data_IF_603312259436
#
_entry.id   IF_603312259436
#
_cell.length_a   1.000
_cell.length_b   1.000
_cell.length_c   1.000
_cell.angle_alpha   90.00
_cell.angle_beta   90.00
_cell.angle_gamma   90.00
#
_symmetry.space_group_name_H-M   'P 1'
#
loop_
_entity.id
_entity.type
_entity.pdbx_description
1 polymer ?
#
# COMPACT_ATOMS: atom_id res chain seq x y z
N UNK A 1 1.84 12.51 -4.66
CA UNK A 1 1.92 11.21 -3.68
C UNK A 1 3.10 10.70 -3.84
N UNK A 2 3.64 10.39 -2.54
CA UNK A 2 4.79 9.53 -2.02
C UNK A 2 4.59 8.61 -1.54
N UNK A 3 5.20 7.66 -2.53
CA UNK A 3 5.05 6.25 -1.53
C UNK A 3 6.23 5.46 -1.80
N UNK A 4 6.13 4.29 -1.23
CA UNK A 4 7.31 3.55 -0.96
C UNK A 4 6.63 1.81 -1.34
N UNK A 5 7.51 1.25 -1.77
CA UNK A 5 7.41 -0.01 -1.86
C UNK A 5 8.32 -1.03 -1.11
N UNK A 6 7.87 -2.38 -0.99
CA UNK A 6 8.24 -3.95 -0.12
C UNK A 6 8.56 -3.71 0.86
N UNK A 7 9.35 -4.69 1.71
CA UNK A 7 9.66 -5.01 2.80
C UNK A 7 9.82 -3.34 4.00
N UNK A 8 9.12 -3.74 5.29
CA UNK A 8 9.39 -2.11 5.86
C UNK A 8 10.60 -2.98 6.86
N UNK A 9 11.57 -2.34 7.04
CA UNK A 9 12.90 -2.83 7.96
C UNK A 9 13.35 -1.80 8.52
N UNK A 10 14.07 -1.81 9.79
CA UNK A 10 14.72 -0.73 10.25
C UNK A 10 15.46 0.13 9.11
N UNK A 11 16.41 -0.49 8.00
CA UNK A 11 17.31 -0.03 7.46
C UNK A 11 16.30 1.23 6.87
N UNK A 12 15.17 0.22 5.93
CA UNK A 12 14.08 1.10 5.04
C UNK A 12 13.74 2.54 5.92
N UNK A 13 13.19 1.94 7.01
CA UNK A 13 12.43 3.29 7.28
C UNK A 13 13.04 4.24 7.81
N UNK A 14 14.68 4.06 8.24
CA UNK A 14 15.42 5.24 8.73
C UNK A 14 15.34 5.87 7.48
N UNK A 15 15.68 5.50 6.22
CA UNK A 15 15.59 6.43 5.21
C UNK A 15 14.28 7.26 5.35
N UNK A 16 13.38 6.55 5.08
CA UNK A 16 11.78 7.20 4.95
C UNK A 16 12.10 8.04 5.81
N UNK A 17 12.19 8.10 7.14
CA UNK A 17 12.38 8.66 7.53
C UNK A 17 12.84 10.24 8.08
N UNK A 18 14.26 9.79 7.23
CA UNK A 18 15.25 11.04 7.06
C UNK A 18 14.21 11.83 5.78
N UNK A 19 14.16 11.15 5.06
CA UNK A 19 13.11 11.66 3.55
C UNK A 19 12.11 12.77 4.03
N UNK A 20 10.89 12.05 4.69
CA UNK A 20 9.66 12.90 5.69
C UNK A 20 10.31 14.05 6.76
N UNK A 21 11.52 13.65 7.16
CA UNK A 21 11.98 14.88 8.18
C UNK A 21 10.60 15.40 8.76
N UNK A 22 10.75 16.77 8.98
CA UNK A 22 9.90 17.64 9.94
C UNK A 22 9.07 18.33 9.05
N UNK A 23 9.10 18.04 7.53
CA UNK A 23 8.05 18.70 7.15
C UNK A 23 6.79 18.67 6.91
N UNK A 24 5.84 19.68 6.60
CA UNK A 24 4.47 19.65 6.88
C UNK A 24 3.76 20.19 5.25
N UNK A 25 2.73 19.63 5.57
CA UNK A 25 1.48 20.13 4.81
C UNK A 25 1.28 22.00 5.04
N UNK A 26 0.33 22.28 4.48
CA UNK A 26 -0.14 24.03 4.79
C UNK A 26 -0.89 23.87 6.12
N UNK A 27 -1.62 22.72 6.16
CA UNK A 27 -2.21 22.65 7.59
C UNK A 27 -1.57 22.53 8.63
N UNK A 28 -0.16 22.61 8.93
CA UNK A 28 1.06 21.89 9.95
C UNK A 28 0.77 20.53 10.30
N UNK A 29 0.10 19.85 9.55
CA UNK A 29 0.45 18.51 9.53
C UNK A 29 1.32 17.81 9.18
N UNK A 30 2.39 16.83 9.40
CA UNK A 30 3.39 15.79 8.71
C UNK A 30 3.38 15.57 8.05
N UNK A 31 3.69 14.92 6.44
CA UNK A 31 3.59 14.35 5.63
C UNK A 31 2.96 13.71 5.75
N UNK A 32 1.67 13.20 4.72
CA UNK A 32 1.36 11.40 4.79
C UNK A 32 1.77 10.66 3.28
N UNK A 33 2.38 9.53 3.16
CA UNK A 33 2.97 9.05 2.18
C UNK A 33 1.89 7.32 2.56
N UNK A 34 2.37 6.78 1.03
CA UNK A 34 1.69 5.40 1.64
C UNK A 34 2.70 3.91 1.41
N UNK A 35 2.98 2.88 1.98
CA UNK A 35 3.57 2.31 1.69
C UNK A 35 3.55 1.11 0.88
N UNK A 36 3.32 0.42 0.16
CA UNK A 36 2.75 -1.04 -0.47
C UNK A 36 3.73 -1.99 0.17
N UNK A 37 3.51 -2.57 1.21
CA UNK A 37 3.91 -3.66 2.15
C UNK A 37 3.71 -4.64 1.44
N UNK A 38 5.22 -5.59 1.12
CA UNK A 38 5.24 -7.26 1.06
C UNK A 38 5.30 -7.98 2.50
N UNK A 39 5.01 -9.42 2.75
CA UNK A 39 5.06 -9.60 3.81
C UNK A 39 6.63 -10.19 3.83
N UNK A 40 7.29 -10.56 3.18
CA UNK A 40 8.48 -11.47 3.12
C UNK A 40 9.68 -10.00 3.91
N UNK A 41 10.52 -10.64 5.11
CA UNK A 41 11.28 -9.97 5.92
C UNK A 41 10.89 -8.81 6.41
N UNK A 42 9.41 -8.04 6.59
CA UNK A 42 8.53 -7.08 7.01
C UNK A 42 9.00 -7.30 8.65
N UNK A 43 9.14 -6.00 9.20
CA UNK A 43 8.86 -5.98 10.77
C UNK A 43 7.80 -5.41 10.68
N UNK A 44 6.73 -6.42 11.62
CA UNK A 44 5.02 -5.69 12.06
C UNK A 44 5.05 -5.15 13.21
N UNK A 45 5.76 -4.17 13.76
CA UNK A 45 5.59 -3.40 14.59
C UNK A 45 6.39 -2.16 14.01
N UNK A 46 6.95 -2.21 13.00
CA UNK A 46 7.12 -0.77 12.34
C UNK A 46 6.00 -0.44 11.39
N UNK A 47 5.09 -1.39 10.66
CA UNK A 47 3.96 -1.36 9.97
C UNK A 47 3.25 -0.91 10.50
N UNK A 48 2.70 -1.31 12.32
CA UNK A 48 1.87 -0.58 12.92
C UNK A 48 2.05 0.64 13.65
N UNK A 49 4.08 1.18 13.51
CA UNK A 49 4.29 2.81 14.28
C UNK A 49 3.93 3.71 12.79
N UNK A 50 4.47 3.08 11.45
CA UNK A 50 3.71 3.77 10.11
C UNK A 50 2.11 4.06 10.09
N UNK A 51 1.16 2.99 10.64
CA UNK A 51 0.16 3.14 10.27
C UNK A 51 -0.50 4.37 11.15
N UNK A 52 0.17 4.15 12.52
CA UNK A 52 -0.23 4.80 14.00
C UNK A 52 0.00 6.59 13.38
N UNK A 53 1.15 6.13 13.18
CA UNK A 53 1.79 7.81 12.95
C UNK A 53 1.12 8.55 12.01
N UNK A 54 -0.37 8.09 10.92
CA UNK A 54 -0.98 8.48 9.71
C UNK A 54 -0.69 8.45 8.93
N UNK A 55 0.04 7.32 8.46
CA UNK A 55 0.62 6.69 7.24
C UNK A 55 -0.45 6.02 6.47
N UNK A 56 -0.08 5.36 5.39
CA UNK A 56 -1.11 4.28 4.54
C UNK A 56 -0.02 3.22 4.40
N UNK A 57 -0.77 1.84 4.73
CA UNK A 57 -0.70 0.63 4.17
C UNK A 57 -1.36 0.14 3.51
N UNK A 58 -0.71 -0.53 2.35
CA UNK A 58 -1.58 -1.00 1.30
C UNK A 58 -0.65 -2.49 0.81
N UNK A 59 -1.19 -3.06 0.25
CA UNK A 59 -0.92 -4.51 -0.01
C UNK A 59 0.10 -4.48 -1.45
N UNK A 60 1.19 -5.06 -0.98
CA UNK A 60 2.29 -5.70 -2.02
C UNK A 60 2.46 -6.82 -2.04
N UNK A 61 1.70 -8.09 -1.68
CA UNK A 61 1.64 -9.66 -1.93
C UNK A 61 2.42 -9.79 -0.90
N UNK A 62 2.53 -11.58 -0.48
CA UNK A 62 3.27 -11.80 0.47
C UNK A 62 4.31 -12.35 -0.14
N UNK A 63 5.07 -12.36 -1.17
CA UNK A 63 6.02 -13.25 -1.49
C UNK A 63 6.53 -12.01 -2.81
N UNK A 64 5.99 -11.26 -3.13
CA UNK A 64 6.70 -10.19 -4.55
C UNK A 64 6.45 -10.85 -5.58
N UNK A 65 5.51 -11.30 -5.92
CA UNK A 65 5.19 -11.81 -6.92
C UNK A 65 4.47 -11.53 -8.15
N UNK A 66 4.51 -11.20 -9.63
CA UNK A 66 3.99 -10.46 -10.41
C UNK A 66 2.61 -11.33 -10.84
N UNK A 67 2.18 -10.78 -11.33
CA UNK A 67 0.77 -11.42 -11.43
C UNK A 67 -0.20 -12.02 -10.32
N UNK A 68 -0.19 -12.00 -9.19
CA UNK A 68 -0.32 -12.26 -7.78
C UNK A 68 -1.38 -13.27 -7.89
N UNK A 69 -1.54 -14.79 -7.39
CA UNK A 69 -2.46 -15.36 -7.26
C UNK A 69 -3.56 -15.11 -6.42
N UNK A 70 -4.90 -15.95 -5.85
CA UNK A 70 -5.25 -15.06 -4.57
C UNK A 70 -4.95 -14.86 -3.30
N UNK A 71 -4.29 -15.97 -3.20
CA UNK A 71 -3.42 -16.57 -2.03
C UNK A 71 -2.49 -15.72 -1.58
N UNK A 72 -1.79 -14.66 -2.26
CA UNK A 72 -0.65 -13.75 -2.34
C UNK A 72 -1.30 -12.56 -1.39
N UNK A 73 -2.30 -12.03 -2.05
CA UNK A 73 -3.21 -11.03 -1.58
C UNK A 73 -4.13 -11.19 -0.13
N UNK A 74 -4.53 -12.17 -0.19
CA UNK A 74 -5.55 -12.59 1.11
C UNK A 74 -4.66 -13.17 2.10
N UNK A 75 -3.59 -13.64 1.43
CA UNK A 75 -2.41 -13.78 2.86
C UNK A 75 -1.40 -12.65 3.23
N UNK A 76 -1.67 -11.44 2.55
CA UNK A 76 -0.66 -9.88 2.69
C UNK A 76 -1.42 -9.31 3.73
N UNK A 77 -2.96 -9.16 3.46
CA UNK A 77 -3.83 -8.17 4.27
C UNK A 77 -4.34 -9.13 5.23
N UNK A 78 -4.17 -10.32 5.41
CA UNK A 78 -4.39 -11.48 7.04
C UNK A 78 -3.25 -11.32 7.93
N UNK A 79 -2.00 -11.16 7.63
CA UNK A 79 -0.62 -10.84 8.39
C UNK A 79 -0.63 -9.72 8.64
N UNK A 80 -0.73 -8.65 7.93
CA UNK A 80 -0.73 -7.18 8.30
C UNK A 80 -2.00 -7.20 9.44
N UNK A 81 -3.23 -7.52 9.14
CA UNK A 81 -4.17 -7.74 10.20
C UNK A 81 -3.78 -7.98 11.58
N UNK A 82 -3.37 -9.30 11.79
CA UNK A 82 -3.07 -10.27 12.85
C UNK A 82 -1.97 -9.72 13.37
N UNK A 83 -0.69 -9.35 12.64
CA UNK A 83 0.24 -9.29 13.46
C UNK A 83 1.15 -7.76 13.56
N UNK A 84 0.24 -6.55 12.68
CA UNK A 84 0.70 -5.00 12.56
C UNK A 84 -0.63 -4.53 13.20
N UNK A 85 -1.72 -5.50 13.59
CA UNK A 85 -2.92 -4.65 14.01
C UNK A 85 -4.25 -3.64 13.07
N UNK A 86 -3.41 -3.85 11.54
CA UNK A 86 -3.99 -3.05 10.29
C UNK A 86 -5.38 -3.56 10.30
N UNK A 87 -6.66 -2.27 10.53
CA UNK A 87 -7.79 -2.60 9.98
C UNK A 87 -7.81 -3.18 8.79
N UNK A 88 -8.91 -4.19 8.13
CA UNK A 88 -9.08 -5.11 6.82
C UNK A 88 -9.59 -3.77 6.29
N UNK A 89 -10.21 -3.12 6.57
CA UNK A 89 -10.90 -1.92 6.17
C UNK A 89 -9.77 -1.10 5.50
N UNK A 90 -9.14 -0.92 6.03
CA UNK A 90 -7.94 0.23 5.62
C UNK A 90 -6.60 -0.02 5.65
N UNK A 91 -6.04 -1.35 4.60
CA UNK A 91 -5.54 -1.97 3.69
C UNK A 91 -6.79 -1.88 2.71
N UNK A 92 -6.72 -0.77 2.27
CA UNK A 92 -7.64 -1.01 1.04
C UNK A 92 -6.93 -0.61 -0.13
N UNK A 93 -5.87 -0.15 -0.50
CA UNK A 93 -4.71 -0.31 -1.08
C UNK A 93 -4.02 -1.46 -1.70
N UNK A 94 -4.16 -1.72 -3.50
CA UNK A 94 -2.94 -2.65 -3.84
C UNK A 94 -2.00 -1.99 -4.88
N UNK A 95 -0.91 -2.87 -5.13
CA UNK A 95 0.23 -2.68 -6.05
C UNK A 95 0.83 -3.78 -6.63
N UNK A 96 0.79 -4.12 -7.85
CA UNK A 96 1.50 -5.49 -8.23
C UNK A 96 2.80 -5.01 -8.31
N UNK A 97 3.47 -6.45 -7.64
CA UNK A 97 4.70 -6.25 -7.83
C UNK A 97 5.71 -6.37 -9.07
N UNK A 98 6.47 -5.24 -9.19
CA UNK A 98 7.06 -5.40 -10.80
C UNK A 98 6.24 -4.53 -11.40
N UNK A 99 5.36 -3.94 -10.80
CA UNK A 99 4.33 -3.40 -12.20
C UNK A 99 3.78 -4.41 -13.02
N UNK A 100 4.30 -6.14 -12.46
CA UNK A 100 3.47 -6.91 -13.78
C UNK A 100 1.86 -7.26 -12.98
N UNK A 101 0.89 -6.81 -13.98
CA UNK A 101 -0.23 -7.13 -13.75
C UNK A 101 -1.01 -7.48 -14.97
N UNK A 102 -2.12 -8.14 -14.86
CA UNK A 102 -2.78 -8.89 -15.58
C UNK A 102 -4.41 -8.84 -15.65
N UNK A 103 -5.41 -8.56 -16.32
CA UNK A 103 -7.11 -8.61 -16.39
C UNK A 103 -7.41 -9.62 -14.83
N UNK A 104 -6.55 -10.63 -14.61
CA UNK A 104 -6.71 -11.55 -13.57
C UNK A 104 -6.87 -10.79 -12.17
N UNK A 105 -5.31 -10.19 -12.37
CA UNK A 105 -4.87 -9.29 -11.48
C UNK A 105 -6.30 -8.09 -11.09
N UNK A 106 -6.73 -7.57 -11.64
CA UNK A 106 -7.59 -6.60 -11.20
C UNK A 106 -9.24 -7.67 -11.18
N UNK A 107 -9.30 -8.93 -11.85
CA UNK A 107 -10.58 -8.87 -11.33
C UNK A 107 -10.66 -9.80 -9.75
N UNK A 108 -9.33 -10.00 -9.26
CA UNK A 108 -9.26 -10.67 -8.09
C UNK A 108 -9.37 -9.70 -6.96
N UNK A 109 -8.23 -7.99 -7.20
CA UNK A 109 -8.41 -7.43 -6.51
C UNK A 109 -9.84 -7.09 -6.26
N UNK A 110 -10.48 -7.10 -7.46
CA UNK A 110 -12.00 -5.62 -7.10
C UNK A 110 -12.80 -7.08 -6.51
N UNK A 111 -12.78 -8.14 -6.66
CA UNK A 111 -13.40 -9.35 -5.59
C UNK A 111 -12.98 -9.26 -4.62
N UNK A 112 -11.90 -9.13 -4.19
CA UNK A 112 -11.33 -8.98 -2.63
C UNK A 112 -11.85 -7.72 -1.76
N UNK A 113 -12.29 -6.76 -2.62
CA UNK A 113 -13.04 -5.60 -2.19
C UNK A 113 -11.62 -4.42 -1.76
N UNK A 114 -10.44 -4.81 -2.42
CA UNK A 114 -9.73 -3.19 -2.49
C UNK A 114 -10.36 -1.96 -3.40
N UNK A 115 -10.41 -0.99 -2.62
CA UNK A 115 -10.99 0.63 -3.24
C UNK A 115 -9.84 0.44 -4.55
N UNK A 116 -8.47 0.24 -4.47
CA UNK A 116 -8.12 1.03 -5.92
C UNK A 116 -6.98 0.10 -5.73
N UNK A 117 -6.60 -0.16 -7.48
CA UNK A 117 -4.98 0.18 -7.92
C UNK A 117 -4.31 0.96 -7.97
N UNK A 118 -2.72 1.11 -7.74
CA UNK A 118 -1.87 1.98 -8.44
C UNK A 118 -0.62 0.77 -8.96
N UNK A 119 -0.98 0.38 -10.09
CA UNK A 119 0.23 -0.22 -10.84
C UNK A 119 0.37 0.22 -12.63
N UNK A 120 -0.58 0.91 -13.06
CA UNK A 120 -0.97 1.02 -14.12
C UNK A 120 0.23 2.32 -14.65
N UNK A 121 0.93 2.66 -15.49
CA UNK A 121 1.50 3.77 -16.06
C UNK A 121 0.90 4.51 -16.71
N UNK A 122 0.93 5.86 -16.91
CA UNK A 122 0.76 6.96 -16.76
C UNK A 122 2.16 7.74 -17.42
N UNK A 123 1.72 8.11 -19.16
CA UNK A 123 2.85 9.11 -19.30
C UNK A 123 2.84 10.27 -19.53
N UNK A 124 3.66 11.43 -19.87
CA UNK A 124 2.98 12.74 -19.69
C UNK A 124 1.74 13.17 -20.72
N UNK A 125 1.85 12.48 -21.41
CA UNK A 125 0.37 12.70 -22.56
C UNK A 125 -0.84 12.58 -22.04
N UNK A 126 -0.68 11.36 -21.87
CA UNK A 126 -2.25 10.55 -21.10
C UNK A 126 -1.62 10.85 -19.34
N UNK A 127 -1.11 11.33 -19.12
CA UNK A 127 -1.20 11.66 -17.36
C UNK A 127 -2.63 11.91 -17.16
N UNK A 128 -3.56 11.23 -15.82
CA UNK A 128 -5.03 11.67 -15.48
C UNK A 128 -4.68 12.21 -14.38
N UNK A 129 -5.79 12.00 -14.00
CA UNK A 129 -6.21 12.15 -12.61
C UNK A 129 -7.15 11.13 -12.23
N UNK A 130 -6.76 9.81 -10.65
CA UNK A 130 -7.46 8.72 -11.09
C UNK A 130 -9.03 8.66 -11.44
N UNK A 131 -9.57 7.22 -11.67
CA UNK A 131 -10.68 7.16 -12.26
C UNK A 131 -11.15 5.60 -11.78
N UNK A 132 -12.42 5.17 -11.82
CA UNK A 132 -13.01 4.47 -11.50
C UNK A 132 -12.87 3.75 -12.62
N UNK A 133 -13.06 2.22 -13.02
CA UNK A 133 -13.11 1.20 -13.32
C UNK A 133 -14.68 0.67 -13.98
N UNK A 134 -15.65 1.82 -13.90
CA UNK A 134 -16.71 1.37 -14.39
C UNK A 134 -16.78 1.50 -16.24
N UNK A 135 -15.53 1.79 -16.83
CA UNK A 135 -15.56 1.84 -18.30
C UNK A 135 -14.41 1.28 -18.51
N UNK A 136 -13.33 0.70 -17.92
CA UNK A 136 -12.69 -0.06 -17.78
C UNK A 136 -11.21 0.42 -17.98
N UNK A 137 -9.82 0.14 -17.91
CA UNK A 137 -8.98 0.97 -17.74
C UNK A 137 -8.22 2.20 -19.41
N UNK A 138 -7.76 2.86 -18.66
CA UNK A 138 -7.85 4.16 -19.68
C UNK A 138 -6.26 4.17 -20.32
N UNK A 139 -5.29 3.34 -19.39
CA UNK A 139 -3.59 3.05 -19.52
C UNK A 139 -2.92 1.38 -19.72
N UNK A 140 -1.92 1.42 -20.30
CA UNK A 140 -1.36 0.49 -21.09
C UNK A 140 -2.08 -0.39 -21.36
N UNK A 141 -3.06 0.42 -22.62
CA UNK A 141 -4.24 -0.32 -23.43
C UNK A 141 -3.61 -1.56 -24.48
N UNK A 142 -2.35 -1.53 -24.74
CA UNK A 142 -1.42 -2.31 -25.90
C UNK A 142 -1.63 -3.84 -25.06
N UNK A 143 -1.14 -3.89 -23.98
CA UNK A 143 -1.74 -5.28 -22.99
C UNK A 143 -3.31 -5.78 -23.72
N UNK A 144 -4.34 -5.06 -24.26
CA UNK A 144 -5.05 -5.95 -25.08
C UNK A 144 -6.21 -6.34 -23.83
N UNK A 145 -6.28 -6.04 -23.21
CA UNK A 145 -7.40 -5.91 -21.59
C UNK A 145 -7.98 -5.07 -20.85
N UNK A 146 -7.88 -4.19 -21.58
CA UNK A 146 -8.50 -2.21 -20.83
C UNK A 146 -10.00 -2.70 -20.81
N UNK A 147 -10.24 -3.36 -21.97
CA UNK A 147 -12.39 -3.06 -22.18
C UNK A 147 -12.55 -4.19 -21.09
N UNK A 148 -12.29 -5.28 -21.12
CA UNK A 148 -12.34 -6.34 -20.53
C UNK A 148 -12.55 -5.98 -18.75
N UNK A 149 -11.61 -5.49 -18.16
CA UNK A 149 -11.41 -4.96 -16.99
C UNK A 149 -12.45 -3.85 -16.07
N UNK A 150 -14.02 -4.41 -15.84
CA UNK A 150 -14.69 -3.86 -15.21
C UNK A 150 -15.19 -4.04 -14.58
N UNK A 151 -15.15 -2.72 -13.34
CA UNK A 151 -15.37 -3.03 -11.96
C UNK A 151 -15.56 -1.59 -11.09
N UNK A 152 -17.22 -1.69 -11.14
CA UNK A 152 -17.89 -0.26 -10.68
C UNK A 152 -17.46 0.07 -9.36
N UNK A 153 -17.16 1.73 -9.44
CA UNK A 153 -16.57 1.88 -7.99
C UNK A 153 -14.99 1.88 -7.74
N UNK A 154 -14.15 0.93 -8.55
CA UNK A 154 -13.04 0.57 -7.97
C UNK A 154 -12.39 1.61 -8.81
N UNK A 155 -11.38 1.95 -8.15
CA UNK A 155 -10.53 3.02 -8.90
C UNK A 155 -8.78 2.24 -9.17
N UNK A 156 -8.45 3.29 -10.28
CA UNK A 156 -7.22 3.53 -10.51
C UNK A 156 -6.58 4.61 -10.62
N UNK A 157 -5.55 4.02 -9.73
CA UNK A 157 -4.30 5.90 -9.74
C UNK A 157 -3.31 5.51 -10.38
N UNK A 158 -3.29 5.82 -11.51
CA UNK A 158 -2.53 5.44 -12.74
C UNK A 158 -1.10 6.36 -11.96
N UNK A 159 -0.08 5.23 -12.42
CA UNK A 159 1.44 6.25 -12.17
C UNK A 159 2.24 6.86 -12.57
N UNK A 160 2.26 8.22 -12.83
CA UNK A 160 2.77 9.08 -13.61
C UNK A 160 4.22 9.07 -13.55
N UNK A 161 4.61 8.75 -15.01
CA UNK A 161 6.10 8.54 -15.24
C UNK A 161 6.74 9.70 -15.29
N UNK A 162 7.88 10.12 -14.56
CA UNK A 162 8.64 11.37 -14.89
C UNK A 162 9.34 11.06 -16.31
N UNK A 163 9.13 12.39 -17.16
CA UNK A 163 10.14 12.37 -18.60
C UNK A 163 11.98 13.15 -18.39
N UNK A 164 12.16 12.59 -18.90
CA UNK A 164 13.60 12.97 -19.32
C UNK A 164 13.78 13.86 -20.37
N UNK A 165 14.90 14.65 -20.51
CA UNK A 165 14.79 15.42 -21.34
C UNK A 165 14.90 14.74 -23.19
N UNK A 166 14.86 13.45 -23.16
CA UNK A 166 14.76 13.11 -24.42
C UNK A 166 14.00 12.24 -24.88
N UNK A 167 12.60 12.27 -23.53
CA UNK A 167 11.14 11.82 -23.97
C UNK A 167 11.00 10.45 -23.50
N UNK A 168 12.52 10.19 -22.84
CA UNK A 168 12.07 8.93 -21.95
C UNK A 168 11.54 8.72 -20.46
N UNK A 169 10.45 7.86 -20.95
CA UNK A 169 10.26 7.58 -19.35
C UNK A 169 10.88 6.85 -17.96
N UNK A 170 10.77 7.48 -17.18
CA UNK A 170 11.62 6.37 -15.61
C UNK A 170 9.93 6.63 -14.90
N UNK A 171 9.70 5.65 -14.25
CA UNK A 171 8.65 5.62 -13.38
C UNK A 171 8.98 5.10 -12.10
N UNK A 172 9.66 3.99 -11.55
CA UNK A 172 10.29 3.51 -10.21
C UNK A 172 11.86 4.25 -9.89
N UNK A 173 12.11 4.38 -8.90
CA UNK A 173 13.62 4.62 -8.86
C UNK A 173 14.40 6.09 -9.86
N UNK A 174 13.76 6.55 -10.64
CA UNK A 174 14.34 7.70 -11.25
C UNK A 174 15.85 8.18 -11.32
N UNK A 175 16.21 8.27 -9.61
CA UNK A 175 17.14 8.38 -9.24
C UNK A 175 18.77 7.84 -9.48
N UNK A 176 18.12 6.76 -10.15
CA UNK A 176 18.91 5.49 -10.48
C UNK A 176 19.45 5.46 -12.01
N UNK A 177 18.85 6.06 -12.51
CA UNK A 177 19.22 6.55 -14.12
C UNK A 177 19.86 7.71 -14.76
N UNK A 178 20.29 8.41 -13.86
CA UNK A 178 21.10 9.51 -14.28
C UNK A 178 21.67 10.16 -12.67
N UNK A 179 22.61 11.40 -12.92
CA UNK A 179 23.62 11.79 -12.42
C UNK A 179 22.08 12.54 -11.51
N UNK A 180 22.45 12.85 -10.16
CA UNK A 180 21.58 13.68 -9.14
C UNK A 180 21.05 14.76 -9.74
N UNK A 181 21.70 15.56 -10.20
CA UNK A 181 21.28 16.96 -11.43
C UNK A 181 20.72 16.98 -11.96
N UNK A 182 20.65 16.06 -12.92
CA UNK A 182 20.00 15.47 -14.15
C UNK A 182 17.92 15.10 -13.50
N UNK A 183 18.34 14.66 -12.50
CA UNK A 183 17.32 13.93 -12.50
C UNK A 183 16.47 14.90 -11.20
N UNK A 184 17.12 15.86 -10.13
CA UNK A 184 16.38 16.41 -9.93
C UNK A 184 15.43 17.57 -11.18
N UNK A 185 16.62 18.03 -11.90
CA UNK A 185 15.47 18.82 -13.24
C UNK A 185 14.45 18.22 -13.53
N UNK A 186 14.62 17.12 -13.95
CA UNK A 186 13.64 15.95 -14.60
C UNK A 186 12.43 16.28 -13.66
N UNK A 187 12.36 15.74 -12.29
CA UNK A 187 11.67 15.88 -11.65
C UNK A 187 10.76 17.43 -11.48
N UNK A 188 11.62 18.63 -11.15
CA UNK A 188 11.26 19.71 -11.23
C UNK A 188 10.35 19.78 -12.22
N UNK A 189 11.01 19.86 -13.90
CA UNK A 189 10.19 19.94 -15.10
C UNK A 189 8.99 19.14 -14.56
N UNK A 190 8.98 18.20 -14.67
CA UNK A 190 7.14 17.04 -14.79
C UNK A 190 6.62 18.13 -13.73
N UNK A 191 6.72 17.93 -12.08
CA UNK A 191 6.32 18.84 -11.40
C UNK A 191 5.84 19.40 -11.84
N UNK A 192 6.27 20.93 -12.46
CA UNK A 192 5.92 22.15 -13.04
C UNK A 192 4.98 21.38 -14.70
N UNK A 193 4.59 20.51 -15.18
CA UNK A 193 4.11 20.16 -16.63
C UNK A 193 3.05 20.01 -15.38
N UNK A 194 2.72 19.09 -14.19
CA UNK A 194 1.41 19.04 -13.37
C UNK A 194 0.63 19.72 -13.36
N UNK A 195 1.76 20.93 -12.32
CA UNK A 195 1.04 21.95 -11.91
C UNK A 195 -0.15 23.18 -13.30
N UNK A 196 0.99 23.00 -14.51
CA UNK A 196 0.48 23.77 -15.36
C UNK A 196 -1.04 23.23 -16.29
N UNK A 197 -0.59 21.96 -16.24
CA UNK A 197 -1.32 20.91 -17.40
C UNK A 197 -2.51 20.06 -16.43
N UNK A 198 -3.81 20.96 -16.18
CA UNK A 198 -4.71 20.50 -14.96
C UNK A 198 -4.20 19.83 -13.69
N UNK A 199 -3.06 19.80 -12.78
CA UNK A 199 -3.21 19.48 -11.58
C UNK A 199 -3.17 17.73 -11.49
N UNK A 200 -3.06 17.25 -12.23
CA UNK A 200 -3.06 15.73 -11.83
C UNK A 200 -1.64 15.16 -10.74
N UNK A 201 -2.13 14.35 -9.96
CA UNK A 201 -1.07 14.21 -9.27
C UNK A 201 0.31 13.40 -9.84
N UNK A 202 0.80 14.08 -8.99
CA UNK A 202 2.66 14.24 -9.13
C UNK A 202 2.96 12.94 -8.47
N UNK A 203 3.65 11.91 -8.86
CA UNK A 203 4.21 10.45 -8.16
C UNK A 203 5.78 10.88 -7.54
N UNK A 204 5.99 9.99 -6.73
CA UNK A 204 7.50 9.77 -6.23
C UNK A 204 7.17 8.70 -6.01
N UNK A 205 7.90 7.51 -6.84
CA UNK A 205 7.71 5.74 -6.34
C UNK A 205 9.23 5.20 -6.08
N UNK A 206 9.45 4.77 -5.08
CA UNK A 206 10.18 4.66 -4.62
C UNK A 206 11.06 3.44 -3.86
N UNK A 207 11.89 2.64 -3.82
CA UNK A 207 12.03 1.12 -3.16
C UNK A 207 13.34 1.90 -2.47
N UNK A 208 13.12 2.14 -1.17
CA UNK A 208 13.92 2.62 -0.15
C UNK A 208 15.03 2.09 0.16
N UNK A 209 15.29 0.86 -0.31
CA UNK A 209 16.08 -0.16 0.08
C UNK A 209 17.81 0.81 -1.07
N UNK A 210 16.96 0.74 -1.98
CA UNK A 210 18.27 1.30 -2.88
C UNK A 210 18.82 2.98 -2.67
N UNK A 211 18.11 3.53 -1.59
CA UNK A 211 18.52 4.91 -0.78
C UNK A 211 19.33 4.31 0.86
N UNK A 212 19.21 3.18 0.30
CA UNK A 212 20.00 2.60 2.14
C UNK A 212 21.48 2.15 1.80
N UNK A 213 22.32 2.97 2.54
CA UNK A 213 24.09 2.54 1.98
C UNK A 213 24.59 1.18 2.56
N UNK A 214 23.75 0.48 3.65
CA UNK A 214 24.25 -0.80 4.01
C UNK A 214 24.08 -1.79 2.73
N UNK A 215 22.96 -1.42 1.81
CA UNK A 215 22.05 -2.50 1.03
C UNK A 215 23.54 -2.11 -0.83
N UNK A 216 23.94 -0.63 -0.65
CA UNK A 216 24.23 -0.44 -1.88
C UNK A 216 25.65 0.72 -1.16
N UNK A 217 26.62 -0.10 -0.66
CA UNK A 217 27.99 0.94 -0.16
C UNK A 217 29.01 1.63 -1.22
N UNK A 218 28.48 1.52 -2.42
CA UNK A 218 29.35 1.87 -3.66
C UNK A 218 28.36 2.71 -4.53
N UNK A 219 26.94 3.09 -3.85
CA UNK A 219 26.50 3.62 -4.52
C UNK A 219 26.34 5.24 -3.84
N UNK A 220 26.33 6.11 -4.52
CA UNK A 220 25.76 7.38 -3.63
C UNK A 220 25.19 7.89 -3.17
N UNK A 221 24.24 7.18 -2.01
CA UNK A 221 23.33 7.35 -1.75
C UNK A 221 22.74 8.29 -0.82
N UNK A 222 23.93 8.90 -0.37
CA UNK A 222 23.77 10.56 0.38
C UNK A 222 23.46 11.36 -0.79
N UNK A 223 24.17 11.48 -1.51
CA UNK A 223 24.05 12.60 -3.03
C UNK A 223 22.41 12.23 -3.38
N UNK A 224 21.75 10.86 -3.64
CA UNK A 224 20.56 10.54 -4.19
C UNK A 224 19.54 11.16 -2.66
N UNK A 225 19.60 10.61 -1.44
CA UNK A 225 18.80 11.33 -0.43
C UNK A 225 18.59 12.94 -0.59
N UNK A 226 20.12 13.58 -1.06
CA UNK A 226 20.11 14.95 -0.49
C UNK A 226 19.56 15.40 -1.76
N UNK A 227 19.70 14.96 -3.04
CA UNK A 227 18.28 15.79 -3.98
C UNK A 227 17.12 15.09 -3.54
N UNK A 228 16.92 14.16 -3.41
CA UNK A 228 15.22 14.03 -2.85
C UNK A 228 14.65 15.11 -2.15
N UNK A 229 15.57 15.64 -1.02
CA UNK A 229 15.50 16.03 -0.19
C UNK A 229 15.44 17.82 -0.79
N UNK A 230 16.07 18.00 -1.01
CA UNK A 230 15.90 19.38 -1.94
C UNK A 230 14.76 19.65 -2.95
N UNK A 231 14.85 18.08 -3.97
CA UNK A 231 13.08 18.26 -4.06
C UNK A 231 12.17 18.58 -3.81
N UNK A 232 11.99 18.02 -2.62
CA UNK A 232 10.66 17.74 -1.73
C UNK A 232 10.00 19.01 -1.02
N UNK A 233 11.50 20.24 -0.33
CA UNK A 233 11.56 21.63 -0.18
C UNK A 233 11.06 22.47 -0.89
N UNK A 234 11.66 22.04 -2.07
CA UNK A 234 11.45 22.72 -3.39
C UNK A 234 10.06 22.93 -3.70
N UNK A 235 9.23 21.17 -3.70
CA UNK A 235 8.13 21.36 -4.29
C UNK A 235 7.06 21.93 -2.80
N UNK A 236 7.10 21.56 -1.61
CA UNK A 236 6.56 22.59 -0.31
C UNK A 236 6.38 24.11 -0.99
N UNK A 237 7.54 24.62 -1.15
CA UNK A 237 7.11 26.05 -1.28
C UNK A 237 6.35 26.61 -2.55
N UNK A 238 5.82 25.28 -3.00
CA UNK A 238 5.37 25.97 -4.61
C UNK A 238 3.51 26.30 -3.99
N UNK A 239 2.81 26.99 -4.72
CA UNK A 239 2.03 27.60 -3.85
C UNK A 239 0.66 25.97 -4.15
N UNK A 240 -0.27 26.16 -3.13
CA UNK A 240 -1.09 25.12 -3.32
C UNK A 240 -0.72 23.64 -3.55
N UNK A 241 0.93 23.16 -3.10
CA UNK A 241 1.26 21.78 -3.06
C UNK A 241 0.75 20.68 -1.41
N UNK A 242 0.43 19.64 -1.70
CA UNK A 242 -0.10 18.85 -0.17
C UNK A 242 0.38 17.48 -1.16
N UNK A 243 1.40 16.48 0.35
CA UNK A 243 1.73 15.37 0.23
C UNK A 243 0.48 14.83 0.85
N UNK A 244 -0.20 13.68 0.00
CA UNK A 244 -1.17 12.86 0.56
C UNK A 244 -0.78 11.63 0.23
N UNK A 245 -1.42 10.87 1.22
CA UNK A 245 -1.62 9.58 0.77
C UNK A 245 -2.30 8.97 -0.20
N UNK A 246 -2.30 7.41 -0.64
CA UNK A 246 -3.26 7.14 -2.17
C UNK A 246 -4.91 7.18 -1.62
N UNK A 247 -5.20 6.73 -0.44
CA UNK A 247 -6.64 6.51 0.34
C UNK A 247 -7.14 8.34 0.39
N UNK A 248 -5.58 9.26 0.70
CA UNK A 248 -6.55 10.72 1.10
C UNK A 248 -6.86 11.39 -0.45
N UNK A 249 -5.77 10.96 -1.23
CA UNK A 249 -6.05 11.39 -2.57
C UNK A 249 -7.84 10.94 -3.21
N UNK A 250 -8.15 9.40 -2.93
CA UNK A 250 -9.15 8.85 -3.46
C UNK A 250 -10.32 9.92 -2.70
N UNK A 251 -10.24 9.62 -1.96
CA UNK A 251 -11.11 10.65 -0.65
C UNK A 251 -11.44 12.24 -1.39
N UNK A 252 -10.39 12.66 -1.38
CA UNK A 252 -11.02 14.16 -1.82
C UNK A 252 -11.70 13.74 -3.93
N UNK A 253 -11.34 12.73 -4.45
CA UNK A 253 -11.38 12.38 -6.09
C UNK A 253 -13.03 12.58 -5.66
N UNK A 254 -13.69 11.70 -4.35
CA UNK A 254 -14.94 11.32 -3.82
C UNK A 254 -15.94 12.48 -3.41
N UNK A 255 -15.51 13.65 -3.06
CA UNK A 255 -15.78 14.98 -2.64
C UNK A 255 -14.94 16.03 -2.86
N UNK A 256 -14.23 16.28 -3.70
CA UNK A 256 -13.39 17.77 -4.17
C UNK A 256 -13.60 18.87 -3.16
N UNK A 257 -12.26 19.61 -2.45
CA UNK A 257 -12.78 20.89 -2.32
C UNK A 257 -11.74 21.95 -2.61
N UNK A 258 -11.94 22.81 -2.70
CA UNK A 258 -11.11 24.15 -3.26
C UNK A 258 -9.85 23.92 -2.06
N UNK A 259 -8.53 24.26 -2.43
CA UNK A 259 -7.16 24.49 -1.88
C UNK A 259 -7.89 24.61 -0.69
N UNK A 260 -8.39 26.25 -0.62
CA UNK A 260 -8.54 26.84 0.90
C UNK A 260 -8.92 26.42 1.88
N UNK A 261 -10.05 24.96 1.15
CA UNK A 261 -10.74 24.41 2.30
C UNK A 261 -9.99 23.25 2.88
N UNK A 262 -8.61 22.51 2.38
CA UNK A 262 -7.71 21.53 2.72
C UNK A 262 -7.41 21.65 4.10
N UNK A 263 -7.40 22.96 4.53
CA UNK A 263 -6.98 22.90 6.21
C UNK A 263 -7.75 22.44 6.88
N UNK A 264 -9.11 22.52 6.85
CA UNK A 264 -10.29 22.17 7.60
C UNK A 264 -10.45 20.37 7.13
N UNK A 265 -10.44 20.09 6.08
CA UNK A 265 -10.52 19.06 4.96
C UNK A 265 -10.45 17.83 6.05
N UNK A 266 -11.44 16.99 6.73
CA UNK A 266 -11.54 16.10 7.85
C UNK A 266 -10.94 14.89 7.55
N UNK A 267 -10.49 14.59 6.39
CA UNK A 267 -9.40 13.11 5.70
C UNK A 267 -8.03 13.73 5.58
N UNK A 268 -7.59 14.97 5.86
CA UNK A 268 -6.45 15.84 5.95
C UNK A 268 -6.21 15.92 7.37
N UNK A 269 -6.74 16.12 7.63
CA UNK A 269 -6.14 16.08 9.54
C UNK A 269 -5.15 15.13 10.09
N UNK A 270 -4.51 15.57 11.19
CA UNK A 270 -3.57 14.70 11.94
C UNK A 270 -3.33 14.78 12.98
N UNK A 271 -4.76 14.19 13.84
CA UNK A 271 -4.91 14.84 15.27
C UNK A 271 -4.35 13.18 15.56
N UNK A 272 -3.64 13.07 16.26
CA UNK A 272 -2.88 11.95 17.21
C UNK A 272 -3.63 11.39 18.09
N UNK A 273 -3.79 10.31 18.37
CA UNK A 273 -4.72 9.56 19.62
C UNK A 273 -3.94 10.50 20.84
N UNK A 274 -5.04 11.03 21.77
CA UNK A 274 -4.28 11.23 23.48
C UNK A 274 -4.42 9.79 24.10
N UNK A 275 -3.78 9.49 24.68
CA UNK A 275 -3.61 7.98 25.75
C UNK A 275 -2.74 8.16 26.74
N UNK A 276 -3.69 8.20 27.88
CA UNK A 276 -2.32 8.39 29.24
C UNK A 276 -2.08 7.17 29.43
N UNK A 277 -2.55 5.73 28.74
CA UNK A 277 -1.90 4.48 28.82
C UNK A 277 -0.88 4.46 28.02
N UNK A 278 0.12 3.77 28.42
CA UNK A 278 1.09 3.16 27.91
C UNK A 278 0.66 1.72 27.15
N UNK A 279 0.54 1.90 25.81
CA UNK A 279 -0.09 0.50 25.31
C UNK A 279 0.80 0.34 23.88
N UNK A 280 0.78 -0.52 23.31
CA UNK A 280 1.55 -1.39 22.15
C UNK A 280 0.76 -1.11 21.19
N UNK A 281 1.08 0.28 20.45
CA UNK A 281 -0.13 0.39 19.63
C UNK A 281 0.55 1.38 18.49
N UNK A 282 1.87 1.00 18.14
CA UNK A 282 2.91 1.82 17.33
C UNK A 282 3.35 3.12 18.21
N UNK A 283 2.36 4.33 18.84
CA UNK A 283 2.61 5.68 19.77
C UNK A 283 3.77 5.17 20.78
N UNK A 284 3.59 4.20 21.23
CA UNK A 284 4.63 4.19 22.74
C UNK A 284 5.12 3.15 23.22
N UNK A 285 5.89 2.70 22.28
CA UNK A 285 6.06 0.67 22.03
C UNK A 285 7.17 0.39 23.17
N UNK A 286 7.53 1.18 23.50
CA UNK A 286 8.54 1.00 24.18
C UNK A 286 9.07 0.17 25.19
N UNK A 287 9.50 -0.86 25.35
CA UNK A 287 9.96 -2.54 26.36
C UNK A 287 8.11 -3.22 26.08
N UNK A 288 7.38 -2.67 25.36
CA UNK A 288 5.91 -3.70 24.76
C UNK A 288 6.35 -4.66 23.75
N UNK A 289 7.08 -4.48 22.60
CA UNK A 289 7.16 -5.01 21.92
C UNK A 289 7.63 -6.53 22.16
N UNK A 290 7.15 -7.68 21.53
CA UNK A 290 7.82 -8.97 21.39
C UNK A 290 8.61 -8.89 20.25
N UNK A 291 9.46 -10.26 20.28
CA UNK A 291 10.55 -10.24 19.69
C UNK A 291 10.80 -11.35 19.34
N UNK A 292 9.99 -11.87 17.65
CA UNK A 292 9.74 -13.06 16.86
C UNK A 292 10.99 -13.42 16.15
N UNK A 293 12.01 -14.44 16.69
CA UNK A 293 12.72 -15.15 15.85
C UNK A 293 12.25 -16.68 15.26
N UNK A 294 12.85 -16.00 14.19
CA UNK A 294 12.73 -17.27 13.43
C UNK A 294 13.58 -18.10 12.30
N UNK A 295 13.80 -18.92 11.63
CA UNK A 295 15.19 -19.45 11.18
C UNK A 295 15.21 -18.54 9.92
N UNK A 296 13.99 -17.60 9.44
CA UNK A 296 14.38 -16.69 8.16
C UNK A 296 14.29 -15.83 8.69
N UNK A 297 14.54 -15.11 9.81
CA UNK A 297 14.68 -13.85 10.20
C UNK A 297 14.28 -12.96 12.07
N UNK A 298 14.28 -12.10 12.07
CA UNK A 298 13.66 -11.80 13.37
C UNK A 298 13.12 -10.66 12.87
N UNK A 299 11.91 -10.30 13.69
CA UNK A 299 11.03 -9.31 13.33
C UNK A 299 9.98 -9.26 14.84
N UNK A 300 9.48 -7.93 15.15
CA UNK A 300 8.58 -7.48 15.69
C UNK A 300 7.62 -7.52 16.18
N UNK A 301 6.65 -7.34 17.33
CA UNK A 301 4.80 -7.02 17.02
C UNK A 301 4.59 -6.76 18.19
N UNK A 302 3.37 -5.99 18.52
CA UNK A 302 2.43 -5.92 19.31
C UNK A 302 1.36 -7.21 19.59
N UNK A 303 1.32 -7.75 18.78
CA UNK A 303 0.27 -8.64 18.10
C UNK A 303 0.05 -10.24 18.96
N UNK A 304 1.67 -10.44 19.33
CA UNK A 304 2.04 -11.62 19.89
C UNK A 304 2.77 -12.29 18.95
N UNK A 305 3.90 -13.15 19.33
CA UNK A 305 4.49 -14.19 18.04
C UNK A 305 4.02 -15.26 17.80
N UNK A 306 3.78 -15.75 16.19
CA UNK A 306 3.28 -17.06 16.21
C UNK A 306 4.27 -18.32 16.38
N UNK A 307 3.78 -19.10 16.84
CA UNK A 307 4.33 -20.49 16.75
C UNK A 307 5.13 -20.91 15.94
N UNK A 308 5.73 -20.21 14.48
CA UNK A 308 5.97 -20.38 13.20
C UNK A 308 5.97 -18.89 12.55
N UNK A 309 6.88 -19.13 12.02
CA UNK A 309 6.92 -17.84 10.87
C UNK A 309 5.86 -17.64 9.75
N UNK A 310 5.65 -16.80 9.75
CA UNK A 310 4.53 -16.67 8.50
C UNK A 310 4.84 -16.95 6.72
N UNK A 311 4.20 -17.33 6.18
CA UNK A 311 4.68 -18.36 5.34
C UNK A 311 3.21 -17.99 4.35
N UNK A 312 3.63 -18.31 2.25
CA UNK A 312 1.92 -18.15 2.00
C UNK A 312 1.18 -19.23 2.52
N UNK A 313 1.24 -20.35 2.65
CA UNK A 313 0.90 -21.54 2.85
C UNK A 313 0.16 -21.01 4.51
N UNK A 314 0.69 -20.78 5.23
CA UNK A 314 0.27 -20.08 6.60
C UNK A 314 0.28 -18.61 7.07
N UNK A 315 -0.46 -18.06 6.25
CA UNK A 315 -0.09 -16.40 6.94
C UNK A 315 -0.57 -15.84 8.05
N UNK A 316 -1.07 -16.81 8.72
CA UNK A 316 -1.68 -16.27 10.08
C UNK A 316 -1.28 -17.66 10.97
N UNK A 317 0.37 -18.29 11.31
CA UNK A 317 0.03 -19.16 12.03
C UNK A 317 0.09 -19.01 13.46
N UNK A 318 -0.96 -19.99 14.16
CA UNK A 318 -1.36 -19.71 15.41
C UNK A 318 -0.04 -19.24 16.24
N UNK A 319 -0.42 -19.14 17.42
CA UNK A 319 0.43 -18.63 19.18
C UNK A 319 0.25 -17.16 19.31
N UNK A 320 0.97 -17.21 20.40
CA UNK A 320 1.17 -15.47 21.07
C UNK A 320 -0.37 -15.88 22.15
N UNK A 321 -0.03 -14.70 22.84
CA UNK A 321 -1.18 -14.74 24.35
C UNK A 321 -1.42 -13.84 24.17
N UNK A 322 -0.94 -12.58 22.92
CA UNK A 322 -1.70 -10.86 23.14
C UNK A 322 -3.20 -11.38 21.88
N UNK A 323 -3.92 -9.91 22.58
CA UNK A 323 -5.13 -10.40 21.52
C UNK A 323 -5.48 -9.28 20.19
N UNK A 324 -5.92 -10.13 18.83
CA UNK A 324 -6.09 -9.30 18.15
C UNK A 324 -6.82 -8.38 18.13
N UNK A 325 -6.78 -7.79 16.95
CA UNK A 325 -7.44 -6.12 16.94
C UNK A 325 -8.75 -6.89 16.47
N UNK A 326 -9.86 -5.95 17.37
CA UNK A 326 -11.42 -6.40 16.64
C UNK A 326 -12.07 -5.87 16.06
N UNK A 327 -12.99 -6.20 14.97
CA UNK A 327 -13.91 -5.24 14.36
C UNK A 327 -14.69 -3.82 15.19
N UNK A 328 -14.24 -3.70 16.05
CA UNK A 328 -14.88 -2.86 16.55
C UNK A 328 -13.84 -1.74 17.16
N UNK A 329 -12.63 -1.52 17.24
CA UNK A 329 -11.88 -0.64 17.64
C UNK A 329 -10.93 -0.53 16.37
N UNK A 330 -10.07 0.72 16.66
CA UNK A 330 -8.94 0.89 15.43
C UNK A 330 -7.27 0.52 16.48
N UNK A 331 -6.55 0.19 15.75
CA UNK A 331 -4.85 -0.04 16.56
C UNK A 331 -4.44 0.98 17.52
N UNK A 332 -4.89 2.42 17.08
CA UNK A 332 -4.28 3.39 17.96
C UNK A 332 -5.18 4.02 18.99
N UNK A 333 -5.91 3.05 19.14
CA UNK A 333 -6.76 2.86 20.04
C UNK A 333 -6.69 1.18 21.27
N UNK A 334 -6.41 0.37 20.63
CA UNK A 334 -6.44 -1.03 21.05
C UNK A 334 -5.29 -1.26 21.92
N UNK A 335 -5.46 -1.70 23.09
CA UNK A 335 -4.70 -2.70 23.97
C UNK A 335 -4.37 -3.95 23.40
N UNK A 336 -3.52 -4.28 22.69
CA UNK A 336 -3.27 -5.76 22.54
C UNK A 336 -2.78 -7.37 23.62
N UNK A 337 -2.38 -6.25 24.33
CA UNK A 337 -1.81 -6.63 25.82
C UNK A 337 -3.22 -7.07 26.52
N UNK A 338 -3.92 -6.19 27.07
CA UNK A 338 -4.97 -6.58 27.64
C UNK A 338 -6.71 -7.06 27.36
N UNK A 339 -6.35 -6.32 25.82
CA UNK A 339 -7.35 -6.88 25.10
C UNK A 339 -9.06 -5.91 25.14
N UNK A 340 -8.36 -4.60 25.20
CA UNK A 340 -9.47 -3.61 25.75
C UNK A 340 -8.97 -2.28 24.42
N UNK A 341 -10.44 -1.85 24.13
CA UNK A 341 -10.49 -0.47 23.19
C UNK A 341 -10.16 0.62 24.13
N UNK A 342 -9.46 1.27 24.10
CA UNK A 342 -9.53 2.68 24.94
C UNK A 342 -10.33 4.03 24.45
N UNK A 343 -10.83 3.72 23.05
CA UNK A 343 -11.69 4.89 22.78
C UNK A 343 -13.08 4.59 23.49
N UNK A 344 -13.45 5.93 24.22
CA UNK A 344 -14.58 5.69 24.74
C UNK A 344 -15.57 6.95 24.02
N UNK A 345 -15.00 8.05 23.44
CA UNK A 345 -15.97 8.87 22.53
C UNK A 345 -16.40 8.22 21.22
N UNK A 346 -17.74 8.97 20.82
CA UNK A 346 -18.16 8.94 19.41
C UNK A 346 -17.09 9.16 18.28
N UNK A 347 -16.45 9.87 18.49
CA UNK A 347 -15.19 10.67 17.04
C UNK A 347 -14.38 9.90 16.80
N UNK A 348 -13.76 8.58 17.40
CA UNK A 348 -13.12 7.67 17.29
C UNK A 348 -13.43 6.27 17.52
N UNK A 349 -15.15 6.15 17.66
CA UNK A 349 -15.58 5.07 17.29
C UNK A 349 -15.93 4.28 15.45
N UNK A 350 -15.11 3.30 15.96
CA UNK A 350 -14.51 2.73 14.61
C UNK A 350 -15.32 0.97 14.36
N UNK A 351 -16.09 0.97 13.56
CA UNK A 351 -16.33 -0.62 13.02
C UNK A 351 -16.01 -0.58 11.79
N UNK A 352 -15.08 -2.13 11.66
CA UNK A 352 -14.62 -2.20 10.76
C UNK A 352 -15.83 -3.27 9.55
N UNK A 353 -16.35 -3.07 8.47
CA UNK A 353 -17.33 -4.08 7.98
C UNK A 353 -17.01 -4.53 6.89
N UNK A 354 -15.64 -4.40 6.57
CA UNK A 354 -15.09 -5.49 5.22
C UNK A 354 -14.97 -6.50 5.70
N UNK A 355 -15.14 -7.51 4.58
CA UNK A 355 -15.05 -8.88 4.72
C UNK A 355 -13.60 -9.66 5.13
N UNK A 356 -13.49 -9.96 6.58
CA UNK A 356 -12.02 -10.56 7.04
C UNK A 356 -11.55 -11.81 6.11
N UNK A 357 -10.38 -11.89 5.63
CA UNK A 357 -9.87 -12.40 4.24
C UNK A 357 -9.66 -13.61 5.28
N UNK A 358 -10.68 -14.49 4.61
CA UNK A 358 -10.87 -15.90 4.68
C UNK A 358 -9.56 -16.55 4.79
N UNK A 359 -8.11 -17.36 5.38
CA UNK A 359 -6.89 -17.83 5.19
C UNK A 359 -7.28 -19.38 5.39
N UNK A 360 -6.77 -20.69 4.86
CA UNK A 360 -7.32 -21.86 4.82
C UNK A 360 -6.87 -22.56 6.59
N UNK A 361 -6.32 -21.83 7.28
CA UNK A 361 -6.07 -21.98 8.70
C UNK A 361 -6.59 -21.02 9.39
N UNK A 362 -7.65 -19.72 9.14
CA UNK A 362 -8.35 -19.01 10.03
C UNK A 362 -9.37 -19.89 10.57
N UNK A 363 -9.69 -20.50 10.74
CA UNK A 363 -11.52 -21.82 10.82
C UNK A 363 -11.27 -21.74 12.36
N UNK A 364 -10.38 -21.47 13.27
CA UNK A 364 -10.65 -21.71 14.81
C UNK A 364 -9.60 -19.95 15.24
N UNK A 365 -10.50 -19.51 15.02
CA UNK A 365 -10.79 -18.09 16.61
C UNK A 365 -11.87 -17.26 16.00
N UNK A 366 -12.71 -17.04 16.87
CA UNK A 366 -13.74 -15.65 17.15
C UNK A 366 -15.16 -15.66 15.80
N UNK A 367 -15.92 -16.57 15.70
CA UNK A 367 -17.52 -16.35 15.39
C UNK A 367 -18.13 -16.23 17.07
N UNK A 368 -17.85 -15.88 18.15
CA UNK A 368 -19.49 -15.24 19.04
C UNK A 368 -20.17 -14.62 18.55
N UNK A 369 -20.90 -14.70 17.31
CA UNK A 369 -22.08 -13.79 17.11
C UNK A 369 -23.49 -14.88 16.89
N UNK A 370 -24.17 -14.89 18.19
CA UNK A 370 -25.76 -15.29 17.88
C UNK A 370 -26.41 -14.46 16.94
N UNK A 371 -26.60 -15.09 15.71
CA UNK A 371 -27.89 -15.05 14.97
C UNK A 371 -28.43 -16.39 14.72
N UNK A 372 -29.51 -16.63 15.09
CA UNK A 372 -30.48 -17.43 14.84
C UNK A 372 -31.21 -17.13 12.93
N UNK A 373 -31.15 -18.08 12.38
CA UNK A 373 -32.22 -17.92 11.33
C UNK A 373 -33.21 -19.62 11.08
N UNK A 374 -34.32 -19.34 11.68
CA UNK A 374 -35.10 -20.20 11.24
C UNK A 374 -35.23 -19.82 9.60
N UNK A 375 -35.75 -20.90 8.34
CA UNK A 375 -35.87 -20.68 7.53
C UNK A 375 -35.32 -21.94 6.45
N UNK A 376 -36.56 -22.57 6.31
CA UNK A 376 -36.69 -23.87 5.22
C UNK A 376 -36.44 -23.83 3.84
N UNK A 377 -35.69 -24.26 3.23
CA UNK A 377 -35.35 -23.82 1.83
C UNK A 377 -34.72 -25.10 1.49
N UNK A 378 -35.60 -26.13 0.71
CA UNK A 378 -35.80 -27.24 -0.37
C UNK A 378 -34.27 -26.99 -1.09
N UNK A 379 -33.61 -28.17 -1.31
CA UNK A 379 -32.69 -29.08 -1.70
C UNK A 379 -33.33 -28.89 -3.53
N UNK A 380 -32.48 -28.34 -4.92
CA UNK A 380 -32.40 -29.27 -5.48
C UNK A 380 -31.08 -29.46 -6.37
N UNK A 381 -30.19 -30.28 -6.88
CA UNK A 381 -28.99 -30.68 -7.75
C UNK A 381 -29.72 -30.81 -8.69
N UNK A 382 -29.10 -30.45 -10.33
CA UNK A 382 -28.37 -31.05 -11.54
C UNK A 382 -27.77 -30.49 -11.94
N UNK A 383 -26.43 -31.89 -12.03
CA UNK A 383 -25.39 -31.50 -12.89
C UNK A 383 -25.80 -31.35 -14.47
N UNK A 384 -24.52 -30.65 -15.23
CA UNK A 384 -24.53 -31.09 -16.38
C UNK A 384 -22.65 -30.78 -16.81
N UNK A 385 -22.27 -31.71 -17.07
CA UNK A 385 -20.87 -31.40 -17.71
C UNK A 385 -20.97 -31.22 -19.24
N UNK A 386 -20.02 -30.65 -19.86
CA UNK A 386 -19.82 -30.99 -21.24
C UNK A 386 -18.21 -29.56 -21.59
N UNK A 387 -17.22 -30.44 -22.05
CA UNK A 387 -15.75 -30.34 -22.53
C UNK A 387 -16.33 -29.87 -23.99
N UNK A 388 -15.54 -28.61 -24.45
CA UNK A 388 -15.40 -28.57 -25.75
C UNK A 388 -14.12 -27.72 -26.02
N UNK A 389 -12.91 -27.96 -26.11
CA UNK A 389 -11.61 -27.93 -26.95
C UNK A 389 -11.63 -26.33 -27.72
N UNK A 390 -10.43 -25.55 -27.15
CA UNK A 390 -10.15 -24.64 -28.34
C UNK A 390 -8.84 -24.88 -28.90
N UNK A 391 -9.05 -24.36 -30.46
CA UNK A 391 -7.38 -24.43 -31.31
C UNK A 391 -6.83 -23.31 -30.68
N UNK A 392 -5.43 -23.37 -30.54
CA UNK A 392 -4.52 -22.79 -30.52
C UNK A 392 -4.15 -22.29 -31.63
N UNK A 393 -3.86 -20.83 -32.37
CA UNK A 393 -2.75 -20.38 -33.33
C UNK A 393 -2.20 -18.95 -32.87
N UNK A 394 -0.37 -19.26 -32.61
CA UNK A 394 0.44 -18.75 -31.96
C UNK A 394 0.73 -17.66 -33.43
N UNK A 395 0.44 -16.18 -32.75
CA UNK A 395 1.64 -15.31 -33.39
C UNK A 395 2.19 -14.64 -32.01
N UNK A 396 3.71 -14.97 -32.06
CA UNK A 396 4.57 -14.05 -31.34
C UNK A 396 5.05 -13.03 -32.09
N UNK A 397 4.57 -11.51 -31.05
CA UNK A 397 5.64 -10.51 -32.01
C UNK A 397 6.75 -10.06 -31.02
N UNK A 398 7.82 -10.04 -31.15
CA UNK A 398 8.80 -9.92 -30.30
C UNK A 398 9.29 -8.28 -30.54
N UNK A 399 9.27 -7.56 -29.32
CA UNK A 399 10.42 -6.33 -29.36
C UNK A 399 9.98 -6.41 -27.44
N UNK A 400 11.91 -6.22 -27.11
CA UNK A 400 12.06 -4.82 -26.55
C UNK A 400 12.45 -4.77 -24.89
N UNK A 401 12.20 -6.12 -24.33
CA UNK A 401 12.50 -5.89 -22.97
C UNK A 401 13.87 -6.25 -22.70
N UNK A 402 14.67 -5.03 -22.32
CA UNK A 402 16.15 -5.00 -22.27
C UNK A 402 16.11 -4.31 -20.83
N UNK A 403 16.95 -4.54 -19.90
CA UNK A 403 17.13 -4.05 -18.62
C UNK A 403 15.95 -4.29 -17.49
N UNK A 404 15.70 -5.29 -17.17
CA UNK A 404 15.24 -6.04 -15.56
C UNK A 404 16.28 -7.18 -14.99
N UNK A 405 17.66 -6.81 -14.96
CA UNK A 405 18.25 -7.37 -14.75
C UNK A 405 18.35 -8.17 -13.25
N UNK A 406 18.43 -9.77 -13.15
CA UNK A 406 18.12 -10.26 -11.95
C UNK A 406 18.72 -9.15 -10.80
N UNK A 407 18.26 -9.35 -9.55
CA UNK A 407 18.52 -8.99 -8.08
C UNK A 407 16.67 -9.39 -7.46
N UNK A 408 16.72 -10.73 -7.63
CA UNK A 408 15.70 -11.50 -6.37
C UNK A 408 17.03 -11.71 -5.62
N UNK A 409 16.73 -11.53 -4.31
CA UNK A 409 17.88 -11.54 -3.13
C UNK A 409 18.59 -10.33 -2.69
N UNK A 410 17.94 -8.76 -1.85
CA UNK A 410 18.01 -8.49 -0.73
C UNK A 410 17.32 -6.97 -0.16
#
# INVERSE_FOLDING_TARGET
MFTFDDSIQQRTLSVVNQLLGNRKNPNGCPLRTTYYVSIQYTNMSMVTEWYASGHEVADHTMTHVGQPPENELTGCKAALNRFAGLPNAKISGFRAPFLNFSAETFNTIAKLGFQYDSSVTALKEDASWPYTLDYGLNHDCYLGFCDSVKHPGFWEIPMSAIIDDAGTPHLMDPYLDNTTENVQKWMQDNFNYHLQNGKTPFGLYIHPVQLDNSSFPNRDTAGMIKMLETFLDWALAQPNVWFVTSQQLIQWMQNPVPASQLKDYAPFKCQAPKIDKKICNGLTDAGLLETCSFQNGTWNTCYGCPSTDITLDNPVPSGGDRHPLPNNCDTVWWDPIVGSCLCTDSSCAYVDTSVPMTTKNSTNNNSSSNSNPNGDGKSNNNGQKSDASSLLSNFALIIGLMAFGLFQFL
#
